data_IF_805673334195
#
_entry.id   IF_805673334195
#
_cell.length_a   1.000
_cell.length_b   1.000
_cell.length_c   1.000
_cell.angle_alpha   90.00
_cell.angle_beta   90.00
_cell.angle_gamma   90.00
#
_symmetry.space_group_name_H-M   'P 1'
#
loop_
_entity.id
_entity.type
_entity.pdbx_description
1 polymer ?
#
# COMPACT_ATOMS: atom_id res chain seq x y z
N UNK A 1 5.26 -23.48 -4.51
CA UNK A 1 4.53 -24.42 -5.43
C UNK A 1 3.19 -24.58 -4.47
N UNK A 2 2.57 -23.57 -3.85
CA UNK A 2 1.25 -23.77 -2.71
C UNK A 2 0.05 -22.74 -3.47
N UNK A 3 0.50 -21.86 -5.19
CA UNK A 3 0.13 -21.23 -5.91
C UNK A 3 -0.26 -19.77 -5.74
N UNK A 4 0.27 -18.82 -5.05
CA UNK A 4 0.99 -17.44 -4.58
C UNK A 4 1.90 -17.01 -5.88
N UNK A 5 1.33 -15.84 -6.39
CA UNK A 5 2.12 -15.57 -7.20
C UNK A 5 2.78 -14.17 -7.44
N UNK A 6 2.66 -13.69 -6.08
CA UNK A 6 3.27 -12.50 -5.56
C UNK A 6 4.00 -12.96 -3.95
N UNK A 7 4.81 -11.40 -3.78
CA UNK A 7 6.12 -11.91 -2.97
C UNK A 7 5.66 -10.46 -1.96
N UNK A 8 5.30 -10.11 -1.28
CA UNK A 8 5.33 -8.31 -0.51
C UNK A 8 6.31 -7.96 0.58
N UNK A 9 7.09 -6.60 0.73
CA UNK A 9 8.29 -6.68 1.53
C UNK A 9 8.28 -5.52 1.91
N UNK A 10 7.76 -5.10 2.72
CA UNK A 10 7.87 -3.73 3.28
C UNK A 10 9.45 -2.99 3.28
N UNK A 11 9.78 -3.95 3.78
CA UNK A 11 11.45 -3.79 4.14
C UNK A 11 12.87 -3.91 2.97
N UNK A 12 11.99 -3.92 1.49
CA UNK A 12 12.92 -4.39 0.96
C UNK A 12 13.63 -2.92 0.42
N UNK A 13 13.79 -1.85 0.70
CA UNK A 13 14.34 -0.54 0.19
C UNK A 13 15.63 -0.89 1.56
N UNK A 14 15.76 -1.52 1.98
CA UNK A 14 16.15 -1.20 3.99
C UNK A 14 17.38 -2.77 3.84
N UNK A 15 16.99 -3.61 3.09
CA UNK A 15 17.89 -4.75 2.56
C UNK A 15 19.07 -4.61 1.81
N UNK A 16 19.96 -5.46 2.20
CA UNK A 16 21.23 -5.27 1.10
C UNK A 16 21.22 -5.80 0.27
N UNK A 17 22.23 -4.76 -0.78
CA UNK A 17 21.83 -5.07 -2.07
C UNK A 17 22.17 -6.44 -2.59
N UNK A 18 22.82 -7.07 -2.25
CA UNK A 18 23.73 -8.67 -2.56
C UNK A 18 22.24 -9.43 -2.26
N UNK A 19 21.63 -9.41 -1.15
CA UNK A 19 20.25 -9.65 -0.74
C UNK A 19 19.09 -9.33 -2.08
N UNK A 20 18.88 -8.21 -2.16
CA UNK A 20 17.74 -7.70 -3.38
C UNK A 20 17.87 -8.50 -4.73
N UNK A 21 19.31 -8.52 -5.22
CA UNK A 21 19.25 -9.10 -6.04
C UNK A 21 19.15 -10.83 -5.68
N UNK A 22 19.37 -11.56 -4.90
CA UNK A 22 19.28 -12.63 -4.57
C UNK A 22 17.65 -13.10 -5.40
N UNK A 23 16.98 -12.30 -3.93
CA UNK A 23 15.52 -12.42 -3.81
C UNK A 23 14.53 -12.29 -5.43
N UNK A 24 15.64 -11.14 -6.39
CA UNK A 24 14.88 -10.69 -7.08
C UNK A 24 14.86 -12.07 -8.06
N UNK A 25 16.24 -12.45 -8.61
CA UNK A 25 16.42 -14.16 -9.18
C UNK A 25 15.25 -15.03 -8.53
N UNK A 26 15.61 -15.30 -7.56
CA UNK A 26 14.74 -16.08 -7.15
C UNK A 26 13.11 -15.96 -7.69
N UNK A 27 12.63 -15.28 -7.08
CA UNK A 27 11.19 -14.30 -7.82
C UNK A 27 11.24 -14.52 -9.50
N UNK A 28 12.21 -14.46 -9.84
CA UNK A 28 12.17 -14.06 -11.75
C UNK A 28 11.81 -15.86 -12.02
N UNK A 29 13.05 -16.51 -11.56
CA UNK A 29 12.96 -18.15 -11.72
C UNK A 29 11.38 -19.09 -11.33
N UNK A 30 10.83 -18.30 -10.59
CA UNK A 30 9.41 -19.13 -9.66
C UNK A 30 8.13 -17.97 -10.34
N UNK A 31 8.11 -17.23 -11.07
CA UNK A 31 7.42 -16.50 -11.48
C UNK A 31 6.58 -15.88 -10.82
N UNK A 32 7.22 -15.11 -9.84
CA UNK A 32 6.87 -14.63 -8.47
C UNK A 32 7.08 -13.32 -8.83
N UNK A 33 6.05 -12.45 -9.00
CA UNK A 33 5.70 -10.65 -8.99
C UNK A 33 6.14 -10.21 -7.64
N UNK A 34 7.35 -9.12 -7.33
CA UNK A 34 7.54 -8.11 -6.87
C UNK A 34 5.77 -7.33 -6.00
N UNK A 35 5.19 -7.05 -4.94
CA UNK A 35 4.48 -6.34 -4.41
C UNK A 35 5.11 -4.82 -4.20
N UNK A 36 4.39 -4.29 -3.21
CA UNK A 36 4.84 -3.40 -2.74
C UNK A 36 5.84 -3.22 -1.86
N UNK A 37 6.68 -2.06 -1.40
CA UNK A 37 7.64 -1.62 -0.72
C UNK A 37 7.60 -0.53 -0.27
N UNK A 38 7.83 -0.27 1.09
CA UNK A 38 7.89 1.28 1.22
C UNK A 38 9.32 2.49 0.96
N UNK A 39 8.82 3.39 0.46
CA UNK A 39 9.66 4.60 -0.74
C UNK A 39 10.27 4.80 0.01
N UNK A 40 10.02 4.86 1.60
CA UNK A 40 10.83 6.22 2.45
C UNK A 40 10.65 6.02 3.27
N UNK A 41 11.16 6.85 4.76
CA UNK A 41 11.25 6.90 5.84
C UNK A 41 10.12 7.10 6.09
N UNK A 42 9.21 6.62 6.68
CA UNK A 42 7.84 7.20 7.50
C UNK A 42 7.67 7.91 8.62
N UNK A 43 7.39 9.13 9.13
CA UNK A 43 7.53 9.79 10.58
C UNK A 43 6.12 9.46 11.14
N UNK A 44 6.40 8.68 11.76
CA UNK A 44 4.83 8.08 12.72
C UNK A 44 4.39 9.04 13.55
N UNK A 45 5.48 10.31 14.15
CA UNK A 45 4.67 10.88 15.51
C UNK A 45 5.12 12.41 14.88
N UNK A 46 5.63 13.22 14.01
CA UNK A 46 6.11 13.97 13.58
C UNK A 46 5.46 14.41 11.91
N UNK A 47 4.92 15.76 11.87
CA UNK A 47 4.97 16.31 10.35
C UNK A 47 5.93 15.90 9.20
N UNK A 48 5.67 15.40 8.37
CA UNK A 48 6.82 15.19 7.16
C UNK A 48 6.11 15.51 5.59
N UNK A 49 5.29 15.61 4.75
CA UNK A 49 4.90 16.19 3.63
C UNK A 49 4.05 17.10 3.83
N UNK A 50 3.00 16.67 4.91
CA UNK A 50 2.13 17.41 5.21
C UNK A 50 2.61 18.95 5.67
N UNK A 51 3.58 18.94 5.79
CA UNK A 51 4.61 20.54 6.97
C UNK A 51 4.49 21.36 5.81
N UNK A 52 4.86 21.31 4.75
CA UNK A 52 5.38 21.61 3.54
C UNK A 52 6.70 22.24 3.64
N UNK A 53 7.54 22.20 4.94
CA UNK A 53 8.87 21.97 4.95
C UNK A 53 10.08 21.82 3.65
N UNK A 54 10.82 22.23 3.26
CA UNK A 54 11.34 21.77 2.19
C UNK A 54 12.65 21.25 2.08
N UNK A 55 13.31 21.49 3.40
CA UNK A 55 14.08 20.21 3.58
C UNK A 55 13.63 18.82 3.69
N UNK A 56 12.12 18.34 4.59
CA UNK A 56 11.21 17.27 4.54
C UNK A 56 11.10 16.99 3.26
N UNK A 57 10.60 17.72 2.37
CA UNK A 57 10.25 17.52 0.49
C UNK A 57 11.70 17.22 0.07
N UNK A 58 12.54 17.84 0.19
CA UNK A 58 13.99 17.16 -0.70
C UNK A 58 14.22 15.94 -0.14
N UNK A 59 14.19 15.77 0.99
CA UNK A 59 14.97 14.70 1.52
C UNK A 59 13.43 13.37 1.17
N UNK A 60 12.34 13.23 1.18
CA UNK A 60 11.44 12.24 0.23
C UNK A 60 11.73 12.78 -0.98
N UNK A 61 11.85 13.38 -1.85
CA UNK A 61 12.65 13.05 -2.95
C UNK A 61 13.73 12.43 -3.50
N UNK A 62 14.41 12.22 -2.69
CA UNK A 62 15.78 11.76 -2.36
C UNK A 62 15.05 10.30 -2.56
N UNK A 63 14.26 9.89 -1.18
CA UNK A 63 14.17 8.71 -1.13
C UNK A 63 13.80 7.59 -2.46
N UNK A 64 12.66 9.18 -2.95
CA UNK A 64 12.04 8.35 -4.07
C UNK A 64 12.92 8.06 -5.08
N UNK A 65 14.25 8.79 -5.36
CA UNK A 65 15.27 8.47 -6.56
C UNK A 65 15.97 7.06 -5.76
N UNK A 66 16.31 6.64 -4.88
CA UNK A 66 16.89 5.51 -4.20
C UNK A 66 15.39 4.31 -4.16
N UNK A 67 14.40 4.62 -4.09
CA UNK A 67 13.35 3.50 -4.18
C UNK A 67 13.12 3.34 -5.72
N UNK A 68 13.54 3.91 -7.03
CA UNK A 68 13.53 4.23 -8.26
C UNK A 68 14.61 2.68 -8.33
N UNK A 69 15.92 2.60 -8.28
CA UNK A 69 16.51 1.81 -8.20
C UNK A 69 16.50 0.54 -7.84
N UNK A 70 15.69 0.48 -6.64
CA UNK A 70 15.53 -0.28 -5.71
C UNK A 70 14.58 -1.46 -6.64
N UNK A 71 13.03 -0.80 -6.88
CA UNK A 71 12.36 -1.16 -7.62
C UNK A 71 12.73 -1.37 -9.10
N UNK A 72 13.94 -1.28 -9.80
CA UNK A 72 14.19 -1.57 -11.13
C UNK A 72 14.92 -3.09 -10.84
N UNK A 73 15.71 -2.75 -9.25
CA UNK A 73 16.49 -4.30 -9.04
C UNK A 73 15.73 -5.05 -8.85
N UNK A 74 14.60 -5.00 -8.31
CA UNK A 74 13.49 -6.09 -7.79
C UNK A 74 12.56 -6.48 -8.60
N UNK A 75 12.64 -5.67 -9.82
CA UNK A 75 11.06 -5.77 -10.35
C UNK A 75 10.20 -5.51 -10.07
N UNK A 76 9.73 -4.15 -9.00
CA UNK A 76 9.03 -4.10 -8.48
C UNK A 76 8.12 -2.96 -9.36
N UNK A 77 6.72 -2.98 -9.94
CA UNK A 77 6.14 -1.68 -10.11
C UNK A 77 5.23 -0.55 -8.95
N UNK A 78 5.04 -1.16 -8.06
CA UNK A 78 4.47 -0.02 -6.77
C UNK A 78 5.28 0.01 -5.95
N UNK A 79 5.22 0.95 -4.98
CA UNK A 79 5.79 1.70 -3.99
C UNK A 79 5.01 2.45 -2.87
N UNK A 80 4.95 1.63 -1.32
CA UNK A 80 3.81 2.47 -0.94
C UNK A 80 4.71 3.91 0.12
N UNK A 81 4.01 5.01 -0.26
CA UNK A 81 4.31 6.24 0.55
C UNK A 81 3.17 6.68 1.00
N UNK A 82 3.41 6.99 2.72
CA UNK A 82 3.18 7.35 4.05
C UNK A 82 2.97 8.88 3.87
N UNK A 83 2.36 9.95 3.68
CA UNK A 83 2.50 11.69 4.18
C UNK A 83 3.12 11.66 5.68
N UNK A 84 2.74 10.77 6.41
CA UNK A 84 3.22 11.53 7.93
C UNK A 84 1.84 11.95 8.47
N UNK A 85 2.53 12.55 9.90
CA UNK A 85 1.46 13.00 10.65
C UNK A 85 1.20 14.80 10.11
N UNK A 86 0.07 15.13 10.78
CA UNK A 86 -0.81 15.92 10.50
C UNK A 86 0.39 17.15 11.32
N UNK A 87 0.11 18.83 10.87
CA UNK A 87 0.93 19.67 11.80
C UNK A 87 -0.15 20.35 12.44
N UNK A 88 -0.60 19.64 13.90
CA UNK A 88 -1.54 20.75 14.06
C UNK A 88 -1.42 22.03 14.57
N UNK A 89 -0.45 22.68 14.06
CA UNK A 89 -0.27 23.90 13.96
C UNK A 89 -0.86 24.97 12.86
N UNK A 90 -1.15 23.59 11.58
CA UNK A 90 -1.42 24.53 10.53
C UNK A 90 -3.46 24.39 10.02
N UNK A 91 -3.72 24.83 9.16
CA UNK A 91 -5.04 24.41 8.55
C UNK A 91 -4.43 23.20 7.58
N UNK A 92 -5.76 22.38 7.50
CA UNK A 92 -5.80 20.73 6.85
C UNK A 92 -5.63 21.21 5.14
N UNK A 93 -5.92 22.27 4.72
CA UNK A 93 -6.14 22.84 3.51
C UNK A 93 -4.76 22.88 2.54
N UNK A 94 -3.94 23.98 3.91
CA UNK A 94 -2.73 23.97 3.40
C UNK A 94 -1.79 22.78 3.32
N UNK A 95 -2.05 21.50 4.16
CA UNK A 95 -1.22 20.66 4.53
C UNK A 95 -1.55 19.73 2.77
N UNK A 96 -3.21 19.77 2.42
CA UNK A 96 -3.35 18.85 1.84
C UNK A 96 -2.35 19.32 0.34
N UNK A 97 -2.30 21.20 0.01
CA UNK A 97 -1.65 21.58 -0.98
C UNK A 97 -0.33 21.00 -1.19
N UNK A 98 0.45 20.92 0.58
CA UNK A 98 1.48 21.11 0.75
C UNK A 98 1.85 19.21 0.48
N UNK A 99 1.20 18.44 0.42
CA UNK A 99 1.07 16.84 0.19
C UNK A 99 1.34 16.75 -1.62
N UNK A 100 0.20 17.71 -2.48
CA UNK A 100 -0.52 17.52 -3.22
C UNK A 100 0.61 17.83 -4.18
N UNK A 101 1.30 19.15 -4.08
CA UNK A 101 2.87 19.55 -4.45
C UNK A 101 3.73 18.80 -4.59
N UNK A 102 3.98 18.09 -4.14
CA UNK A 102 6.09 17.30 -3.15
C UNK A 102 4.90 15.68 -4.07
N UNK A 103 3.83 15.54 -4.08
CA UNK A 103 3.75 13.91 -5.23
C UNK A 103 3.43 14.14 -6.23
N UNK A 104 3.30 15.55 -6.92
CA UNK A 104 3.47 16.08 -8.54
C UNK A 104 5.01 15.81 -8.87
N UNK A 105 5.77 16.25 -7.74
CA UNK A 105 6.92 16.02 -7.89
C UNK A 105 8.11 14.53 -7.96
N UNK A 106 7.09 14.07 -6.60
CA UNK A 106 7.68 12.50 -6.65
C UNK A 106 7.27 11.82 -8.05
N UNK A 107 5.85 12.21 -9.11
CA UNK A 107 5.41 11.57 -10.00
C UNK A 107 6.46 11.91 -10.99
N UNK A 108 6.80 12.99 -11.12
CA UNK A 108 7.77 13.44 -12.80
C UNK A 108 8.67 12.29 -12.27
N UNK A 109 9.24 12.00 -11.44
CA UNK A 109 10.48 11.21 -11.13
C UNK A 109 9.91 9.50 -11.43
N UNK A 110 8.78 9.10 -11.61
CA UNK A 110 8.46 8.28 -11.43
C UNK A 110 7.79 7.33 -12.85
N UNK A 111 7.65 8.23 -13.25
CA UNK A 111 6.71 8.41 -14.80
C UNK A 111 7.41 7.84 -16.03
N UNK A 112 8.62 8.38 -15.89
CA UNK A 112 9.69 7.33 -16.98
C UNK A 112 10.06 6.29 -16.66
N UNK A 113 9.68 5.69 -15.43
CA UNK A 113 10.11 4.38 -15.19
C UNK A 113 9.24 3.57 -15.17
N UNK A 114 7.54 3.93 -15.36
CA UNK A 114 6.63 3.29 -15.42
C UNK A 114 6.19 2.90 -14.22
N UNK A 115 6.45 3.27 -13.14
CA UNK A 115 6.36 3.05 -11.11
C UNK A 115 5.42 3.63 -10.63
N UNK A 116 4.93 3.01 -9.88
CA UNK A 116 3.46 4.11 -9.33
C UNK A 116 3.86 3.77 -7.39
N UNK A 117 3.79 5.53 -6.94
CA UNK A 117 3.93 5.68 -5.61
C UNK A 117 2.15 5.18 -5.13
N UNK A 118 1.42 4.29 -4.48
CA UNK A 118 0.58 3.94 -3.66
C UNK A 118 0.29 4.20 -2.27
N UNK A 119 -1.03 5.76 -2.40
CA UNK A 119 -0.97 6.52 -1.32
C UNK A 119 -1.59 5.39 0.11
N UNK A 120 -1.64 5.28 1.31
CA UNK A 120 -2.10 4.45 1.99
C UNK A 120 -2.16 4.90 3.52
N UNK A 121 -3.85 4.89 3.03
CA UNK A 121 -4.42 5.76 3.95
C UNK A 121 -4.74 4.42 5.39
N UNK A 122 -4.49 5.27 6.67
CA UNK A 122 -4.24 4.54 7.65
C UNK A 122 -5.39 4.34 8.74
N UNK A 123 -6.01 3.97 9.17
CA UNK A 123 -6.70 3.77 10.25
C UNK A 123 -6.53 4.55 11.73
N UNK A 124 -7.13 5.37 11.93
CA UNK A 124 -6.80 5.88 13.27
C UNK A 124 -7.04 5.59 14.76
N UNK A 125 -6.96 3.96 14.66
CA UNK A 125 -7.08 3.40 16.43
C UNK A 125 -5.26 2.84 16.07
N UNK A 126 -5.03 2.91 15.40
CA UNK A 126 -3.48 2.07 14.94
C UNK A 126 -2.56 2.94 15.12
N UNK A 127 -3.18 4.23 14.22
CA UNK A 127 -1.95 5.04 13.77
C UNK A 127 -2.48 6.70 14.11
N UNK A 128 -2.40 6.58 15.29
CA UNK A 128 -3.43 8.44 15.62
C UNK A 128 -2.86 9.38 15.31
N UNK A 129 -3.26 10.39 15.11
CA UNK A 129 -2.53 11.84 13.95
C UNK A 129 -1.91 11.69 12.81
N UNK A 130 -2.15 10.76 12.03
CA UNK A 130 -1.53 10.52 10.45
C UNK A 130 -2.54 11.41 9.66
N UNK A 131 -1.85 11.86 8.54
CA UNK A 131 -2.71 13.03 8.17
C UNK A 131 -3.23 12.46 7.13
N UNK A 132 -3.25 11.26 6.38
CA UNK A 132 -4.44 10.38 5.65
C UNK A 132 -4.46 9.23 6.30
N UNK A 133 -5.69 9.14 6.36
CA UNK A 133 -7.05 7.77 7.10
C UNK A 133 -8.00 7.71 6.18
N UNK A 134 -8.34 8.68 5.42
CA UNK A 134 -9.67 8.12 4.23
C UNK A 134 -9.74 7.92 3.32
N UNK A 135 -10.08 6.83 2.78
CA UNK A 135 -10.05 6.68 1.14
C UNK A 135 -10.76 7.96 0.28
N UNK A 136 -12.19 8.89 0.44
CA UNK A 136 -12.08 9.64 -0.16
C UNK A 136 -11.37 10.72 -0.52
N UNK A 137 -10.45 11.23 0.72
CA UNK A 137 -8.83 11.96 1.23
C UNK A 137 -8.18 11.31 -0.11
N UNK A 138 -7.65 10.13 0.76
CA UNK A 138 -6.78 9.43 -0.88
C UNK A 138 -7.18 10.22 -2.21
N UNK A 139 -8.50 9.72 -2.72
CA UNK A 139 -9.18 9.81 -3.93
C UNK A 139 -9.11 11.39 -4.33
N UNK A 140 -9.41 12.35 -3.80
CA UNK A 140 -9.07 13.52 -4.03
C UNK A 140 -7.52 14.14 -4.46
N UNK A 141 -6.54 13.30 -3.16
CA UNK A 141 -5.41 13.70 -3.60
C UNK A 141 -4.85 13.33 -4.82
N UNK A 142 -4.79 11.50 -5.18
CA UNK A 142 -4.59 11.25 -6.67
C UNK A 142 -5.13 11.96 -7.50
N UNK A 143 -6.80 12.62 -7.72
CA UNK A 143 -7.25 13.21 -8.45
C UNK A 143 -6.50 14.56 -8.99
N UNK A 144 -5.82 15.22 -7.74
CA UNK A 144 -5.50 16.23 -8.01
C UNK A 144 -4.10 16.10 -8.51
N UNK A 145 -3.00 15.10 -7.86
CA UNK A 145 -1.80 14.80 -8.51
C UNK A 145 -2.02 14.72 -9.65
N UNK A 146 -3.01 14.06 -10.48
CA UNK A 146 -3.27 13.64 -11.82
C UNK A 146 -2.34 12.85 -12.57
N UNK A 147 -1.84 12.05 -12.35
CA UNK A 147 -0.61 11.04 -12.73
C UNK A 147 -0.93 9.88 -12.15
N UNK A 148 -0.36 9.03 -13.70
CA UNK A 148 -0.46 7.31 -12.85
C UNK A 148 0.69 7.05 -12.40
N UNK A 149 1.16 7.57 -12.21
CA UNK A 149 1.99 7.24 -11.16
C UNK A 149 2.09 7.42 -9.72
N UNK A 150 0.92 8.36 -9.19
CA UNK A 150 0.33 8.22 -7.79
C UNK A 150 -1.08 7.83 -7.96
N UNK A 151 -1.35 6.13 -7.16
CA UNK A 151 -2.68 5.78 -7.19
C UNK A 151 -2.68 5.62 -5.43
N UNK A 152 -4.13 4.94 -5.04
CA UNK A 152 -4.72 4.50 -3.97
C UNK A 152 -3.75 3.12 -3.80
N UNK A 153 -3.13 2.72 -2.36
CA UNK A 153 -3.18 1.40 -1.54
C UNK A 153 -4.19 1.40 -1.00
N UNK A 154 -5.46 0.62 -0.94
CA UNK A 154 -6.26 0.22 -0.62
C UNK A 154 -6.30 -0.95 0.30
N UNK A 155 -5.45 -0.47 2.09
CA UNK A 155 -5.64 -1.64 2.70
C UNK A 155 -7.25 -1.89 3.12
N UNK A 156 -7.47 -2.54 3.10
CA UNK A 156 -9.02 -3.70 3.62
C UNK A 156 -9.06 -3.36 4.74
N UNK A 157 -8.32 -3.55 5.52
CA UNK A 157 -8.05 -3.69 7.01
C UNK A 157 -8.05 -2.53 7.79
N UNK A 158 -7.43 -1.52 6.86
CA UNK A 158 -7.36 0.10 7.60
C UNK A 158 -8.52 0.58 7.29
N UNK A 159 -9.08 0.49 6.37
CA UNK A 159 -10.55 0.75 5.54
C UNK A 159 -11.75 0.08 6.44
N UNK A 160 -11.67 -0.71 6.78
CA UNK A 160 -12.62 -1.77 7.61
C UNK A 160 -13.08 -0.79 8.97
N UNK A 161 -11.88 -0.32 9.70
CA UNK A 161 -11.53 0.06 10.88
C UNK A 161 -11.96 1.92 10.84
N UNK A 162 -11.85 2.53 9.92
CA UNK A 162 -11.84 3.47 9.84
C UNK A 162 -13.04 4.23 8.68
N UNK A 163 -13.75 3.35 7.74
CA UNK A 163 -14.67 4.20 7.20
C UNK A 163 -16.23 2.68 6.88
N UNK A 164 -15.41 1.87 7.14
CA UNK A 164 -16.74 0.46 6.53
C UNK A 164 -17.01 0.64 5.36
N UNK A 165 -18.43 0.13 5.30
CA UNK A 165 -18.51 -0.11 3.87
C UNK A 165 -17.77 -0.17 2.82
N UNK A 166 -16.74 -1.42 2.85
CA UNK A 166 -15.86 -1.67 1.54
C UNK A 166 -16.26 -1.36 0.54
N UNK A 167 -16.83 -2.25 -0.24
CA UNK A 167 -17.84 -2.34 -1.08
C UNK A 167 -17.92 -1.35 -2.11
N UNK A 168 -18.82 -0.19 -1.52
CA UNK A 168 -19.11 1.02 -2.11
C UNK A 168 -17.94 1.64 -2.45
N UNK A 169 -17.17 1.63 -0.86
CA UNK A 169 -15.94 2.93 -1.20
C UNK A 169 -14.97 2.17 -1.93
N UNK A 170 -14.50 1.09 -2.01
CA UNK A 170 -13.80 0.41 -3.34
C UNK A 170 -14.13 0.95 -5.19
N UNK A 171 -16.19 0.86 -4.66
CA UNK A 171 -16.60 1.21 -6.34
C UNK A 171 -15.94 2.66 -6.32
N UNK A 172 -16.48 3.68 -5.21
CA UNK A 172 -16.08 5.33 -5.83
C UNK A 172 -14.49 5.70 -6.10
N UNK A 173 -13.75 4.94 -5.46
CA UNK A 173 -12.32 4.67 -5.79
C UNK A 173 -11.58 3.90 -6.84
N UNK A 174 -12.27 3.55 -7.37
CA UNK A 174 -11.32 2.61 -8.28
C UNK A 174 -10.70 3.12 -9.05
N UNK A 175 -11.20 4.34 -9.97
CA UNK A 175 -10.18 4.52 -10.86
C UNK A 175 -8.78 4.99 -10.16
N UNK A 176 -8.66 5.69 -9.19
CA UNK A 176 -7.36 5.42 -8.49
C UNK A 176 -7.07 4.32 -7.22
N UNK A 177 -7.48 3.21 -7.61
CA UNK A 177 -6.84 1.81 -6.56
C UNK A 177 -5.59 1.72 -7.94
N UNK A 178 -4.59 1.27 -7.04
CA UNK A 178 -3.28 0.90 -7.96
C UNK A 178 -2.99 -0.38 -6.99
N UNK A 179 -3.03 -0.73 -6.20
CA UNK A 179 -2.83 -1.25 -4.97
C UNK A 179 -3.92 -2.09 -3.93
N UNK A 180 -4.04 -3.19 -3.65
CA UNK A 180 -4.82 -3.41 -2.33
C UNK A 180 -4.05 -4.59 -1.54
N UNK A 181 -4.54 -4.28 -0.23
CA UNK A 181 -3.26 -5.42 0.98
C UNK A 181 -4.68 -6.01 2.02
N UNK A 182 -4.74 -6.59 2.58
CA UNK A 182 -5.28 -7.85 2.89
C UNK A 182 -4.86 -7.69 4.66
N UNK A 183 -6.25 -7.66 5.73
CA UNK A 183 -5.97 -8.29 6.74
C UNK A 183 -7.42 -7.94 7.42
N UNK A 184 -7.65 -9.55 8.02
CA UNK A 184 -8.83 -9.35 8.74
C UNK A 184 -8.70 -8.75 10.44
N UNK A 185 -10.45 -7.40 10.40
CA UNK A 185 -10.58 -7.40 11.75
C UNK A 185 -11.74 -7.95 12.63
N UNK A 186 -11.52 -8.18 13.65
CA UNK A 186 -10.10 -7.44 14.61
C UNK A 186 -9.22 -8.56 14.71
N UNK A 187 -7.68 -8.12 14.75
CA UNK A 187 -6.87 -8.73 14.96
C UNK A 187 -5.44 -8.86 14.02
N UNK A 188 -6.56 -8.06 12.54
CA UNK A 188 -5.04 -7.88 11.66
C UNK A 188 -4.50 -9.57 11.28
N UNK A 189 -5.25 -10.74 11.30
CA UNK A 189 -4.88 -12.14 11.05
C UNK A 189 -5.37 -12.44 9.63
N UNK A 190 -4.98 -13.51 9.42
CA UNK A 190 -5.27 -13.82 7.46
C UNK A 190 -7.25 -13.95 7.44
N UNK A 191 -7.76 -13.96 6.39
CA UNK A 191 -9.02 -13.98 6.12
C UNK A 191 -9.78 -15.02 6.98
N UNK A 192 -11.06 -15.12 7.65
CA UNK A 192 -12.25 -16.01 8.44
C UNK A 192 -11.45 -15.89 9.79
N UNK A 193 -10.73 -15.08 10.14
CA UNK A 193 -10.30 -14.82 11.38
C UNK A 193 -11.08 -13.49 12.12
N UNK A 194 -12.12 -12.96 11.17
CA UNK A 194 -12.60 -11.71 11.71
C UNK A 194 -14.10 -11.65 11.14
N UNK A 195 -14.57 -10.53 10.52
CA UNK A 195 -15.57 -9.77 10.55
C UNK A 195 -15.97 -9.55 9.02
N UNK A 196 -15.01 -9.36 8.20
CA UNK A 196 -14.97 -9.22 6.77
C UNK A 196 -15.31 -10.34 6.04
N UNK A 197 -16.20 -9.93 4.81
CA UNK A 197 -16.53 -11.44 3.90
C UNK A 197 -15.58 -11.09 2.86
N UNK A 198 -14.34 -11.42 3.06
CA UNK A 198 -13.57 -11.64 1.65
C UNK A 198 -13.62 -12.30 0.67
N UNK A 199 -14.92 -13.23 0.64
CA UNK A 199 -15.44 -13.90 -0.51
C UNK A 199 -16.27 -12.89 -1.47
N UNK A 200 -16.61 -12.17 -0.80
CA UNK A 200 -17.59 -11.03 -1.26
C UNK A 200 -16.38 -9.83 -1.92
N UNK A 201 -15.79 -9.48 -0.89
CA UNK A 201 -14.70 -8.63 -1.53
C UNK A 201 -13.75 -8.82 -2.80
N UNK A 202 -13.67 -10.37 -2.59
CA UNK A 202 -12.85 -10.63 -4.13
C UNK A 202 -13.19 -11.21 -5.22
N UNK A 203 -14.79 -11.33 -5.20
CA UNK A 203 -15.28 -11.32 -5.79
C UNK A 203 -16.10 -9.75 -6.69
N UNK A 204 -16.06 -9.21 -5.78
CA UNK A 204 -16.60 -7.66 -6.51
C UNK A 204 -14.96 -7.24 -7.03
N UNK A 205 -13.67 -7.21 -6.29
CA UNK A 205 -12.37 -6.56 -7.21
C UNK A 205 -12.23 -7.32 -8.64
N UNK A 206 -12.63 -8.84 -8.43
CA UNK A 206 -12.30 -9.94 -9.88
C UNK A 206 -13.28 -9.41 -10.75
N UNK A 207 -14.45 -9.14 -10.53
CA UNK A 207 -15.85 -8.71 -11.19
C UNK A 207 -15.33 -7.38 -12.00
N UNK A 208 -14.60 -6.57 -11.54
CA UNK A 208 -14.07 -5.14 -12.32
C UNK A 208 -12.64 -5.18 -12.88
N UNK A 209 -12.19 -6.46 -13.04
CA UNK A 209 -11.25 -7.11 -13.75
C UNK A 209 -9.50 -6.36 -13.53
N UNK A 210 -9.49 -6.56 -11.79
CA UNK A 210 -8.44 -5.88 -11.43
C UNK A 210 -7.05 -7.53 -11.68
N UNK A 211 -6.22 -6.63 -12.37
CA UNK A 211 -4.71 -7.68 -12.59
C UNK A 211 -3.65 -7.25 -11.96
N UNK A 212 -4.05 -6.42 -11.09
CA UNK A 212 -2.68 -6.46 -9.58
C UNK A 212 -2.57 -7.45 -8.61
N UNK A 213 -2.42 -7.25 -7.71
CA UNK A 213 -1.81 -7.45 -6.33
C UNK A 213 -2.74 -7.67 -5.16
N UNK A 214 -3.18 -8.43 -4.67
CA UNK A 214 -3.60 -8.84 -3.55
C UNK A 214 -3.03 -8.80 -2.10
N UNK A 215 -1.73 -7.80 -1.77
CA UNK A 215 -0.97 -8.25 -0.95
C UNK A 215 -1.20 -8.57 0.57
N UNK A 216 -0.79 -10.04 0.95
CA UNK A 216 -1.11 -10.13 2.69
C UNK A 216 -0.37 -9.22 3.50
N UNK A 217 -0.79 -8.62 3.97
CA UNK A 217 -0.56 -7.57 4.93
C UNK A 217 -1.21 -7.73 6.58
N UNK A 218 -0.84 -8.99 7.34
CA UNK A 218 -1.15 -9.33 8.16
C UNK A 218 -0.60 -10.58 8.77
N UNK A 219 -0.69 -10.30 10.51
CA UNK A 219 -0.44 -11.73 11.17
C UNK A 219 -0.53 -13.18 11.06
N UNK A 220 0.04 -14.23 11.31
CA UNK A 220 -0.67 -15.41 11.67
C UNK A 220 -1.72 -15.42 12.92
N UNK A 221 -2.85 -16.09 12.82
CA UNK A 221 -3.84 -16.46 14.32
C UNK A 221 -3.21 -17.28 14.64
N UNK A 222 -2.48 -18.43 14.17
CA UNK A 222 -1.64 -19.46 15.14
C UNK A 222 -0.30 -19.50 14.48
N UNK A 223 0.70 -20.12 15.34
CA UNK A 223 2.04 -19.76 14.78
C UNK A 223 2.66 -20.88 14.49
N UNK A 224 3.85 -21.03 13.62
CA UNK A 224 4.46 -21.83 13.14
C UNK A 224 3.98 -22.70 11.72
N UNK A 225 4.36 -23.45 11.41
CA UNK A 225 3.78 -24.66 10.39
C UNK A 225 2.12 -25.03 10.18
N UNK A 226 1.46 -24.99 11.43
CA UNK A 226 0.08 -25.10 11.61
C UNK A 226 -0.06 -23.60 11.55
N UNK A 227 -0.02 -22.24 11.57
CA UNK A 227 -0.55 -21.00 11.20
C UNK A 227 -0.02 -21.05 9.68
N UNK A 228 0.60 -21.18 9.64
CA UNK A 228 1.25 -21.22 7.63
C UNK A 228 0.27 -21.97 6.66
N UNK A 229 -0.37 -23.31 7.47
CA UNK A 229 -1.22 -23.95 6.73
C UNK A 229 -2.54 -22.89 6.62
N UNK A 230 -3.28 -22.88 8.04
CA UNK A 230 -3.99 -22.25 8.23
C UNK A 230 -4.06 -20.68 6.94
N UNK A 231 -3.23 -19.66 6.85
CA UNK A 231 -3.49 -18.81 6.14
C UNK A 231 -3.26 -18.91 4.75
N UNK A 232 -2.66 -20.36 4.37
CA UNK A 232 -3.15 -20.62 2.96
C UNK A 232 -4.42 -21.60 2.46
N UNK A 233 -5.15 -22.41 3.64
CA UNK A 233 -6.75 -22.33 3.56
C UNK A 233 -7.50 -21.50 3.85
N UNK A 234 -6.88 -20.70 4.34
CA UNK A 234 -8.28 -19.25 4.30
C UNK A 234 -8.32 -18.36 2.81
N UNK A 235 -6.85 -18.22 2.46
CA UNK A 235 -7.40 -17.59 0.89
C UNK A 235 -7.88 -18.81 0.04
N UNK A 236 -7.51 -19.96 0.00
CA UNK A 236 -7.88 -21.24 -0.80
C UNK A 236 -9.50 -21.14 -0.48
N UNK A 237 -9.67 -20.65 0.62
CA UNK A 237 -11.24 -20.83 0.69
C UNK A 237 -12.25 -19.58 0.31
N UNK A 238 -11.45 -18.56 0.51
CA UNK A 238 -12.22 -17.46 0.30
C UNK A 238 -12.06 -16.65 -1.46
N UNK A 239 -10.53 -17.59 -2.10
CA UNK A 239 -10.90 -17.26 -3.58
C UNK A 239 -11.38 -18.19 -4.38
N UNK A 240 -12.91 -18.68 -3.61
CA UNK A 240 -13.78 -19.74 -4.03
C UNK A 240 -14.74 -19.06 -4.76
N UNK A 241 -15.22 -18.36 -5.76
CA UNK A 241 -15.87 -17.30 -6.09
C UNK A 241 -16.02 -17.62 -7.41
N UNK A 242 -15.57 -18.73 -8.28
CA UNK A 242 -15.42 -18.01 -9.83
C UNK A 242 -16.06 -20.01 -10.05
#
# INVERSE_FOLDING_TARGET
DLGFKSFEDNDMRKREMSLQELMAKTMQKRGIRMGVFVAHEIYWKRPNLASGDKALQSEFLNYIKKAIKVAKRVNAKWMTVVPGHVDLTKNIAYQTANVIEVLKKASNLLEPHGLVMVLEPLNFRDHPGLFLSESPQAYEICKSVNSPSCKILFDIYHQQIQEGNLIPNIEKCWDEIGYFQIGDNPGRNEPTTGEINYNNVFKYIHSRGYQGILGMEHGNSFKGKEGELKVINAYKRVDKFI
#
